data_IF_387396008230
#
_entry.id   IF_387396008230
#
_cell.length_a   1.000
_cell.length_b   1.000
_cell.length_c   1.000
_cell.angle_alpha   90.00
_cell.angle_beta   90.00
_cell.angle_gamma   90.00
#
_symmetry.space_group_name_H-M   'P 1'
#
loop_
_entity.id
_entity.type
_entity.pdbx_description
1 polymer ?
#
# COMPACT_ATOMS: atom_id res chain seq x y z
N UNK A 1 -8.49 -6.13 -7.41
CA UNK A 1 -7.69 -6.51 -7.97
C UNK A 1 -6.79 -7.29 -7.36
N UNK A 2 -6.92 -7.87 -6.42
CA UNK A 2 -6.18 -9.50 -6.03
C UNK A 2 -6.28 -10.69 -6.92
N UNK A 3 -7.66 -10.32 -6.84
CA UNK A 3 -8.44 -12.07 -8.13
C UNK A 3 -7.58 -11.71 -9.58
N UNK A 4 -7.10 -10.65 -10.50
CA UNK A 4 -6.56 -10.05 -11.50
C UNK A 4 -4.76 -10.02 -11.08
N UNK A 5 -4.32 -9.66 -10.03
CA UNK A 5 -3.27 -9.78 -9.62
C UNK A 5 -2.50 -11.34 -9.19
N UNK A 6 -3.19 -12.24 -8.97
CA UNK A 6 -2.84 -13.49 -8.49
C UNK A 6 -2.57 -14.50 -9.82
N UNK A 7 -4.08 -14.16 -10.71
CA UNK A 7 -3.78 -14.86 -12.55
C UNK A 7 -2.88 -14.13 -12.93
N UNK A 8 -2.22 -13.36 -12.18
CA UNK A 8 -0.97 -12.57 -13.04
C UNK A 8 0.11 -12.92 -12.59
N UNK A 9 0.19 -12.86 -11.27
CA UNK A 9 1.50 -13.70 -10.68
C UNK A 9 1.93 -14.88 -10.88
N UNK A 10 0.71 -16.25 -11.40
CA UNK A 10 1.00 -17.87 -12.07
C UNK A 10 1.37 -17.31 -13.85
N UNK A 11 1.73 -15.99 -14.47
CA UNK A 11 1.79 -16.02 -15.88
C UNK A 11 3.26 -16.53 -15.82
N UNK A 12 3.80 -17.61 -16.96
CA UNK A 12 5.18 -17.55 -17.03
C UNK A 12 6.22 -16.33 -17.36
N UNK A 13 5.99 -15.30 -17.43
CA UNK A 13 6.82 -13.94 -17.40
C UNK A 13 6.92 -14.11 -15.95
N UNK A 14 6.14 -13.89 -15.29
CA UNK A 14 6.25 -13.32 -13.34
C UNK A 14 7.17 -14.58 -13.09
N UNK A 15 7.28 -15.56 -13.50
CA UNK A 15 8.53 -16.62 -12.71
C UNK A 15 9.90 -15.84 -12.72
N UNK A 16 10.25 -15.36 -13.65
CA UNK A 16 11.53 -14.34 -13.38
C UNK A 16 11.29 -13.59 -12.23
N UNK A 17 11.46 -13.79 -10.92
CA UNK A 17 11.39 -13.16 -10.05
C UNK A 17 12.59 -11.80 -9.90
N UNK A 18 12.33 -10.48 -9.82
CA UNK A 18 13.22 -9.52 -9.66
C UNK A 18 14.19 -9.76 -8.49
N UNK A 19 15.93 -9.55 -9.11
CA UNK A 19 16.85 -9.17 -7.93
C UNK A 19 16.19 -9.36 -6.46
N UNK A 20 15.46 -8.11 -5.83
CA UNK A 20 15.26 -7.69 -4.72
C UNK A 20 14.36 -8.90 -3.83
N UNK A 21 13.29 -9.50 -4.77
CA UNK A 21 12.48 -10.50 -4.50
C UNK A 21 13.26 -12.08 -4.47
N UNK A 22 13.92 -12.15 -5.31
CA UNK A 22 14.78 -13.82 -5.66
C UNK A 22 15.85 -13.30 -4.31
N UNK A 23 16.22 -12.42 -3.93
CA UNK A 23 16.95 -12.29 -3.15
C UNK A 23 16.22 -12.88 -1.10
N UNK A 24 15.25 -12.56 -1.13
CA UNK A 24 13.88 -13.13 0.20
C UNK A 24 13.82 -14.41 -0.25
N UNK A 25 13.49 -14.83 -1.64
CA UNK A 25 13.34 -16.37 -1.77
C UNK A 25 14.68 -16.97 -1.67
N UNK A 26 15.97 -16.51 -1.82
CA UNK A 26 17.24 -17.03 -1.45
C UNK A 26 17.59 -17.27 0.47
N UNK A 27 17.28 -16.14 0.46
CA UNK A 27 17.48 -16.33 1.64
C UNK A 27 16.45 -17.29 2.76
N UNK A 28 15.02 -17.50 2.28
CA UNK A 28 14.18 -18.27 3.03
C UNK A 28 14.58 -20.06 2.84
N UNK A 29 15.09 -20.00 1.37
CA UNK A 29 15.81 -21.01 1.00
C UNK A 29 16.70 -21.91 1.47
N UNK A 30 17.75 -21.24 1.92
CA UNK A 30 19.19 -21.24 2.59
C UNK A 30 19.37 -21.44 3.86
N UNK A 31 18.23 -20.92 4.61
CA UNK A 31 18.17 -20.91 6.08
C UNK A 31 17.25 -22.02 6.47
N UNK A 32 17.59 -22.74 6.81
CA UNK A 32 16.40 -24.40 7.30
C UNK A 32 15.34 -23.40 8.70
N UNK A 33 16.01 -22.81 9.92
CA UNK A 33 15.50 -22.25 10.74
C UNK A 33 13.73 -21.40 9.82
N UNK A 34 14.30 -20.67 8.65
CA UNK A 34 13.87 -19.31 8.23
C UNK A 34 12.67 -20.13 7.18
N UNK A 35 13.07 -21.12 6.78
CA UNK A 35 12.39 -21.89 5.74
C UNK A 35 11.20 -23.02 6.34
N UNK A 36 11.17 -23.64 7.64
CA UNK A 36 10.20 -23.85 8.41
C UNK A 36 9.30 -22.51 9.13
N UNK A 37 9.88 -21.67 9.79
CA UNK A 37 9.11 -20.73 9.83
C UNK A 37 8.11 -20.31 9.21
N UNK A 38 8.93 -19.94 7.68
CA UNK A 38 8.00 -19.66 6.25
C UNK A 38 6.59 -20.81 6.07
N UNK A 39 7.28 -22.47 6.15
CA UNK A 39 5.83 -22.77 6.10
C UNK A 39 4.68 -22.52 7.23
N UNK A 40 5.23 -23.29 8.46
CA UNK A 40 4.42 -22.58 9.12
C UNK A 40 3.60 -21.53 9.46
N UNK A 41 4.28 -20.07 8.74
CA UNK A 41 3.50 -19.16 9.01
C UNK A 41 2.28 -19.05 8.01
N UNK A 42 2.13 -20.16 6.86
CA UNK A 42 1.01 -20.39 5.79
C UNK A 42 0.18 -21.44 6.69
N UNK A 43 0.75 -22.49 7.00
CA UNK A 43 0.25 -23.78 7.44
C UNK A 43 -0.93 -23.09 9.24
N UNK A 44 -0.63 -22.08 9.76
CA UNK A 44 -1.26 -21.78 10.84
C UNK A 44 -2.54 -21.17 10.31
N UNK A 45 -2.62 -20.72 9.06
CA UNK A 45 -3.24 -19.88 8.71
C UNK A 45 -5.01 -20.62 8.87
N UNK A 46 -6.19 -20.64 9.35
CA UNK A 46 -7.64 -21.52 9.26
C UNK A 46 -7.70 -21.75 7.93
N UNK A 47 -8.10 -23.07 7.67
CA UNK A 47 -8.24 -23.39 6.14
C UNK A 47 -9.94 -23.23 6.00
N UNK A 48 -10.69 -22.40 7.06
CA UNK A 48 -12.04 -21.98 6.93
C UNK A 48 -11.80 -20.16 6.20
N UNK A 49 -10.93 -19.94 6.07
CA UNK A 49 -10.41 -18.16 5.74
C UNK A 49 -10.26 -18.83 4.20
N UNK A 50 -11.05 -19.08 3.77
CA UNK A 50 -11.03 -19.41 2.06
C UNK A 50 -10.14 -17.89 0.78
N UNK A 51 -11.26 -17.17 1.56
CA UNK A 51 -11.22 -15.56 0.70
C UNK A 51 -10.52 -14.55 2.08
N UNK A 52 -10.27 -13.31 1.47
CA UNK A 52 -9.21 -12.18 2.01
C UNK A 52 -10.70 -11.07 2.40
N UNK A 53 -10.85 -10.48 3.29
CA UNK A 53 -12.24 -9.70 3.33
C UNK A 53 -12.29 -8.64 2.76
N UNK A 54 -11.75 -8.79 1.34
CA UNK A 54 -11.84 -8.34 0.26
C UNK A 54 -12.98 -9.31 -1.01
N UNK A 55 -12.85 -10.37 -0.74
CA UNK A 55 -13.73 -11.67 -1.11
C UNK A 55 -12.59 -12.08 -2.51
N UNK A 56 -11.20 -11.79 -2.40
CA UNK A 56 -10.27 -12.47 -2.96
C UNK A 56 -9.53 -13.72 -2.58
N UNK A 57 -9.11 -14.29 -3.29
CA UNK A 57 -8.53 -15.97 -2.48
C UNK A 57 -7.05 -15.73 -1.70
N UNK A 58 -7.36 -16.10 -0.08
CA UNK A 58 -6.27 -15.96 -0.05
C UNK A 58 -4.56 -17.10 0.16
N UNK A 59 -3.68 -15.62 -0.08
CA UNK A 59 -2.56 -16.75 -0.33
C UNK A 59 -1.96 -17.57 0.73
N UNK A 60 -1.56 -19.08 0.47
CA UNK A 60 -1.54 -20.18 0.86
C UNK A 60 -0.23 -20.77 1.20
N UNK A 61 0.67 -20.19 0.42
CA UNK A 61 2.19 -20.38 0.36
C UNK A 61 3.41 -19.43 0.05
N UNK A 62 4.43 -19.33 0.78
CA UNK A 62 5.27 -18.41 0.24
C UNK A 62 5.91 -18.51 -1.03
N UNK A 63 6.01 -19.22 -2.11
CA UNK A 63 6.19 -18.94 -3.20
C UNK A 63 4.50 -18.42 -4.47
N UNK A 64 3.56 -18.61 -3.95
CA UNK A 64 2.73 -17.44 -4.55
C UNK A 64 3.04 -16.60 -3.67
N UNK A 65 2.97 -15.93 -2.47
CA UNK A 65 3.64 -14.86 -1.99
C UNK A 65 4.71 -14.05 -2.52
N UNK A 66 5.51 -15.00 -2.84
CA UNK A 66 6.84 -13.76 -4.03
C UNK A 66 6.54 -13.69 -5.72
N UNK A 67 5.55 -14.84 -5.83
CA UNK A 67 4.46 -13.97 -7.27
C UNK A 67 4.27 -13.02 -7.08
N UNK A 68 3.30 -13.24 -6.36
CA UNK A 68 2.27 -11.05 -6.06
C UNK A 68 3.48 -11.11 -5.82
N UNK A 69 4.15 -10.50 -4.77
CA UNK A 69 5.37 -9.32 -4.80
C UNK A 69 5.86 -8.96 -5.65
N UNK A 70 6.23 -10.20 -6.29
CA UNK A 70 7.07 -9.98 -7.72
C UNK A 70 6.12 -9.20 -8.61
N UNK A 71 5.24 -9.30 -9.11
CA UNK A 71 4.18 -8.91 -9.98
C UNK A 71 3.27 -7.15 -9.60
N UNK A 72 3.03 -7.12 -7.97
CA UNK A 72 2.85 -5.57 -7.41
C UNK A 72 4.14 -4.68 -7.04
N UNK A 73 5.34 -5.12 -7.45
CA UNK A 73 6.63 -4.08 -7.27
C UNK A 73 6.80 -3.57 -8.33
N UNK A 74 5.90 -4.01 -9.97
CA UNK A 74 6.19 -2.82 -10.95
C UNK A 74 4.68 -2.62 -11.40
N UNK A 75 4.17 -1.47 -10.39
CA UNK A 75 3.04 -0.92 -11.05
C UNK A 75 2.82 -0.16 -10.10
N UNK A 76 1.88 0.75 -10.31
CA UNK A 76 1.42 1.75 -9.78
C UNK A 76 0.16 1.25 -8.80
N UNK A 77 -0.37 1.46 -7.87
CA UNK A 77 -1.79 1.24 -7.45
C UNK A 77 -2.77 1.74 -8.33
N UNK A 78 -3.66 1.19 -8.62
CA UNK A 78 -5.15 2.11 -9.56
C UNK A 78 -5.98 2.20 -8.36
N UNK A 79 -6.66 3.38 -9.06
CA UNK A 79 -7.68 3.49 -7.90
C UNK A 79 -9.22 2.70 -8.29
N UNK A 80 -9.53 2.38 -7.06
CA UNK A 80 -10.79 1.29 -6.90
C UNK A 80 -11.41 2.19 -5.26
N UNK A 81 -13.10 1.73 -5.14
CA UNK A 81 -13.48 1.99 -4.42
C UNK A 81 -13.33 1.30 -2.86
N UNK A 82 -12.52 0.30 -2.58
CA UNK A 82 -12.28 -0.36 -1.54
C UNK A 82 -11.59 0.10 -0.71
N UNK A 83 -11.11 -0.27 0.46
CA UNK A 83 -10.70 0.77 1.84
C UNK A 83 -9.07 0.09 1.75
N UNK A 84 -8.90 -0.62 0.74
CA UNK A 84 -7.09 -1.09 0.87
C UNK A 84 -6.42 -0.22 -0.19
N UNK A 85 -6.71 0.63 -0.97
CA UNK A 85 -6.34 0.89 -2.14
C UNK A 85 -5.34 0.88 -2.09
N UNK A 86 -4.53 1.85 -1.43
CA UNK A 86 -2.80 2.15 -1.18
C UNK A 86 -2.05 0.92 -0.62
N UNK A 87 -2.51 0.04 -0.32
CA UNK A 87 -1.61 -1.67 0.05
C UNK A 87 -1.94 -2.59 -0.43
N UNK A 88 -1.46 -3.07 -1.61
CA UNK A 88 -1.62 -3.94 -2.33
C UNK A 88 -0.62 -5.13 -1.47
N UNK A 89 0.15 -4.46 -1.30
CA UNK A 89 1.38 -5.70 -0.10
C UNK A 89 0.37 -6.46 1.23
N UNK A 90 -0.46 -5.42 1.68
CA UNK A 90 -1.05 -5.79 2.99
C UNK A 90 -2.26 -6.58 2.48
N UNK A 91 -3.08 -7.29 1.38
CA UNK A 91 -3.91 -8.06 1.19
C UNK A 91 -2.82 -9.39 0.70
N UNK A 92 -1.62 -9.42 0.43
CA UNK A 92 -0.81 -10.80 0.97
C UNK A 92 -0.50 -11.30 2.26
N UNK A 93 0.04 -10.11 2.79
CA UNK A 93 0.38 -10.09 4.09
C UNK A 93 -0.44 -10.35 5.55
N UNK A 94 -1.85 -9.89 5.57
CA UNK A 94 -2.76 -9.66 6.52
C UNK A 94 -2.75 -11.27 7.50
N UNK A 95 -3.17 -12.18 6.22
CA UNK A 95 -3.33 -13.11 7.18
C UNK A 95 -1.94 -13.77 7.79
N UNK A 96 -1.18 -14.33 6.95
CA UNK A 96 0.28 -15.23 7.28
C UNK A 96 1.36 -13.97 8.54
N UNK A 97 0.76 -12.28 8.48
CA UNK A 97 1.27 -12.06 9.87
C UNK A 97 0.85 -12.10 10.95
N UNK A 98 -0.75 -12.44 11.19
CA UNK A 98 -1.54 -12.58 12.30
C UNK A 98 -1.12 -13.91 13.15
N UNK A 99 -0.20 -14.92 12.36
CA UNK A 99 -0.17 -16.21 12.74
C UNK A 99 1.02 -16.02 13.68
N UNK A 100 0.85 -17.18 14.86
CA UNK A 100 2.43 -17.04 15.94
C UNK A 100 3.95 -17.33 14.96
N UNK A 101 4.05 -17.94 13.73
CA UNK A 101 5.01 -18.08 13.02
C UNK A 101 5.36 -17.02 12.03
N UNK A 102 4.62 -16.52 11.54
CA UNK A 102 3.96 -15.16 11.34
C UNK A 102 4.93 -13.82 12.07
N UNK A 103 4.24 -13.49 13.27
CA UNK A 103 5.19 -12.72 14.42
C UNK A 103 6.76 -13.28 14.11
N UNK A 104 6.84 -14.56 14.20
CA UNK A 104 8.47 -14.59 14.44
C UNK A 104 9.18 -14.40 12.94
N UNK A 105 8.76 -14.67 11.57
CA UNK A 105 9.46 -14.09 10.71
C UNK A 105 9.23 -12.40 10.27
N UNK A 106 8.39 -11.89 10.84
CA UNK A 106 8.12 -10.51 10.39
C UNK A 106 9.14 -9.39 11.61
N UNK A 107 9.23 -10.25 12.56
CA UNK A 107 10.39 -9.63 13.51
C UNK A 107 11.73 -9.85 13.38
N UNK A 108 11.90 -11.32 12.45
CA UNK A 108 13.13 -11.19 12.07
C UNK A 108 14.32 -10.08 11.35
N UNK A 109 15.41 -9.77 11.74
CA UNK A 109 15.95 -8.58 11.22
C UNK A 109 16.43 -8.80 9.79
N UNK A 110 17.34 -10.27 9.34
CA UNK A 110 16.91 -10.59 7.97
C UNK A 110 16.29 -10.37 6.87
N UNK A 111 14.72 -10.60 7.49
CA UNK A 111 13.73 -10.58 6.73
C UNK A 111 13.29 -9.29 6.32
N UNK A 112 13.28 -8.48 7.41
CA UNK A 112 12.87 -6.73 7.70
C UNK A 112 13.73 -5.91 6.45
N UNK A 113 15.49 -7.00 6.34
CA UNK A 113 16.53 -6.36 5.31
C UNK A 113 15.91 -6.14 3.76
N UNK A 114 15.36 -7.55 3.78
CA UNK A 114 14.84 -8.46 2.43
C UNK A 114 13.64 -7.10 1.77
N UNK A 115 12.33 -7.49 3.06
CA UNK A 115 11.18 -6.55 2.94
C UNK A 115 11.52 -5.04 2.60
N UNK A 116 12.71 -4.43 2.98
CA UNK A 116 12.98 -3.02 2.96
C UNK A 116 13.34 -2.77 1.36
N UNK A 117 14.69 -3.46 0.92
CA UNK A 117 14.76 -3.42 -0.55
C UNK A 117 13.88 -3.72 -1.71
N UNK A 118 12.92 -5.21 -1.33
CA UNK A 118 11.20 -4.64 -2.44
C UNK A 118 10.99 -3.42 -1.94
N UNK A 119 10.61 -2.84 -0.60
CA UNK A 119 9.62 -1.73 -0.85
C UNK A 119 10.68 -0.39 -1.43
N UNK A 120 12.20 -0.48 -0.88
CA UNK A 120 12.75 0.27 -2.14
C UNK A 120 12.79 0.04 -3.60
N UNK A 121 12.69 -0.86 -3.75
CA UNK A 121 12.66 -0.84 -5.48
C UNK A 121 11.30 -0.67 -5.70
N UNK A 122 9.87 -0.54 -5.41
CA UNK A 122 9.08 -0.17 -5.27
C UNK A 122 8.71 0.93 -5.44
N UNK A 123 9.30 1.86 -4.70
CA UNK A 123 9.37 3.56 -4.32
C UNK A 123 10.07 3.81 -5.06
N UNK A 124 10.87 3.37 -5.59
CA UNK A 124 11.77 4.50 -6.89
C UNK A 124 11.04 4.33 -8.09
N UNK A 125 10.00 3.20 -8.16
CA UNK A 125 9.58 3.20 -9.44
C UNK A 125 8.68 4.01 -9.45
N UNK A 126 7.45 4.06 -8.21
CA UNK A 126 6.48 5.15 -7.61
C UNK A 126 7.32 6.43 -7.78
N UNK A 127 8.24 7.08 -7.54
CA UNK A 127 8.75 7.96 -7.82
C UNK A 127 8.69 8.17 -9.57
N UNK A 128 8.96 8.04 -10.49
CA UNK A 128 9.02 8.07 -11.56
C UNK A 128 7.64 8.29 -12.54
N UNK A 129 8.08 9.23 -13.92
CA UNK A 129 6.88 9.59 -15.07
C UNK A 129 6.35 8.21 -15.30
N UNK A 130 7.01 6.63 -14.96
CA UNK A 130 6.24 5.76 -15.71
C UNK A 130 4.94 5.41 -14.55
N UNK A 131 4.77 5.85 -13.44
CA UNK A 131 3.91 5.26 -12.19
C UNK A 131 2.52 6.07 -12.62
N UNK A 132 2.80 7.69 -13.47
CA UNK A 132 1.71 8.43 -13.75
C UNK A 132 0.72 7.70 -14.67
N UNK A 133 0.69 7.06 -15.68
CA UNK A 133 -0.27 6.16 -15.82
C UNK A 133 -1.67 5.70 -15.64
N UNK A 134 -1.54 5.93 -14.11
CA UNK A 134 -2.93 5.36 -13.20
C UNK A 134 -3.64 6.69 -12.63
N UNK A 135 -2.88 7.98 -12.70
CA UNK A 135 -3.56 9.14 -12.90
C UNK A 135 -4.25 9.89 -14.09
N UNK A 136 -5.26 9.20 -14.01
CA UNK A 136 -5.73 9.59 -15.27
C UNK A 136 -7.62 9.76 -15.05
N UNK A 137 -8.55 9.60 -16.06
CA UNK A 137 -9.90 9.89 -15.70
C UNK A 137 -10.57 9.35 -16.61
N UNK A 138 -10.37 7.85 -16.65
CA UNK A 138 -10.95 6.02 -16.52
C UNK A 138 -11.35 6.28 -15.26
N UNK A 139 -12.28 5.05 -14.91
CA UNK A 139 -13.12 4.41 -14.12
C UNK A 139 -11.90 4.14 -12.77
N UNK A 140 -10.73 3.50 -13.42
CA UNK A 140 -9.80 3.12 -12.29
C UNK A 140 -8.52 4.04 -12.36
N UNK A 141 -8.63 5.33 -13.15
CA UNK A 141 -8.12 6.74 -12.46
C UNK A 141 -8.32 7.05 -11.34
N UNK A 142 -6.68 8.15 -10.66
CA UNK A 142 -6.22 8.72 -9.13
C UNK A 142 -7.54 10.32 -9.63
N UNK A 143 -7.41 10.53 -11.04
CA UNK A 143 -7.72 11.59 -11.51
C UNK A 143 -9.38 11.57 -11.81
N UNK A 144 -10.12 10.38 -12.18
CA UNK A 144 -12.19 10.46 -12.28
C UNK A 144 -12.58 11.25 -11.14
N UNK A 145 -13.53 11.94 -11.83
CA UNK A 145 -14.25 12.62 -10.61
C UNK A 145 -15.02 12.11 -9.70
N UNK A 146 -15.45 10.41 -9.61
CA UNK A 146 -15.47 9.52 -8.45
C UNK A 146 -14.30 10.42 -7.36
N UNK A 147 -13.35 9.95 -7.98
CA UNK A 147 -11.96 9.73 -6.89
C UNK A 147 -11.63 10.98 -6.21
N UNK A 148 -11.88 12.12 -7.40
CA UNK A 148 -11.28 13.56 -7.02
C UNK A 148 -12.47 14.41 -5.95
N UNK A 149 -13.79 13.74 -6.19
CA UNK A 149 -14.83 13.93 -4.91
C UNK A 149 -14.47 13.58 -4.26
N UNK A 150 -14.44 12.06 -3.53
CA UNK A 150 -14.20 11.80 -2.11
C UNK A 150 -12.62 11.91 -1.87
N UNK A 151 -11.71 12.33 -2.65
CA UNK A 151 -10.77 12.74 -1.61
C UNK A 151 -10.91 14.32 -1.10
N UNK A 152 -11.63 15.04 -1.71
CA UNK A 152 -11.89 16.45 -1.54
C UNK A 152 -12.96 16.11 -0.16
N UNK A 153 -13.71 15.48 -0.07
CA UNK A 153 -14.95 15.38 0.88
C UNK A 153 -14.17 14.75 2.44
N UNK A 154 -13.53 13.48 2.13
CA UNK A 154 -12.83 13.16 3.08
C UNK A 154 -11.60 14.01 3.86
N UNK A 155 -11.23 15.19 3.07
CA UNK A 155 -10.40 16.57 3.16
C UNK A 155 -11.22 17.74 3.54
N UNK A 156 -12.61 17.14 4.01
CA UNK A 156 -13.45 18.07 4.52
C UNK A 156 -13.33 19.69 4.09
N UNK A 157 -13.72 19.13 2.11
CA UNK A 157 -13.49 20.28 1.29
C UNK A 157 -14.16 20.56 -0.08
N UNK A 158 -14.69 21.38 -0.72
CA UNK A 158 -15.90 20.85 -2.27
C UNK A 158 -15.06 20.47 -3.06
N UNK A 159 -13.54 21.23 -3.33
CA UNK A 159 -12.95 20.66 -4.35
C UNK A 159 -12.02 20.37 -4.27
N UNK A 160 -10.70 19.10 -5.20
CA UNK A 160 -10.05 18.91 -5.17
C UNK A 160 -8.57 19.65 -5.16
N UNK A 161 -8.79 20.74 -5.98
CA UNK A 161 -7.91 21.61 -6.48
C UNK A 161 -7.67 22.73 -5.41
N UNK A 162 -8.56 23.03 -4.75
CA UNK A 162 -8.52 24.13 -3.63
C UNK A 162 -8.10 23.57 -2.35
N UNK A 163 -8.00 22.27 -1.90
CA UNK A 163 -7.70 21.40 -0.68
C UNK A 163 -6.26 21.31 -1.22
N UNK A 164 -5.79 20.78 -2.12
CA UNK A 164 -4.19 20.03 -2.56
C UNK A 164 -3.40 20.92 -3.42
N UNK A 165 -2.58 21.06 -3.28
CA UNK A 165 -1.69 21.99 -4.06
C UNK A 165 -1.39 20.90 -5.98
N UNK A 166 -1.94 21.43 -6.54
CA UNK A 166 -1.42 21.29 -8.15
C UNK A 166 -0.95 22.31 -8.71
N UNK A 167 -0.22 21.70 -9.96
CA UNK A 167 0.90 22.86 -10.57
C UNK A 167 -0.24 23.13 -11.64
N UNK A 168 -1.52 22.57 -11.97
CA UNK A 168 -2.14 22.53 -13.39
C UNK A 168 -3.31 22.16 -12.86
N UNK A 169 -4.34 23.19 -13.54
CA UNK A 169 -6.14 22.60 -13.94
C UNK A 169 -6.18 21.09 -14.91
N UNK A 170 -5.38 21.42 -15.84
CA UNK A 170 -5.60 20.28 -16.53
C UNK A 170 -4.95 18.58 -16.17
N UNK A 171 -6.00 17.68 -16.63
CA UNK A 171 -6.05 16.54 -15.90
C UNK A 171 -5.20 15.77 -16.67
N UNK A 172 -5.56 15.92 -18.01
CA UNK A 172 -4.53 15.00 -19.29
C UNK A 172 -2.97 15.34 -18.79
N UNK A 173 -2.30 15.89 -18.14
CA UNK A 173 -1.42 16.55 -17.45
C UNK A 173 -1.32 16.26 -16.41
N UNK A 174 -2.29 15.43 -15.45
CA UNK A 174 -1.98 14.58 -14.02
C UNK A 174 -1.77 16.04 -13.01
N UNK A 175 -2.91 17.30 -13.49
CA UNK A 175 -2.92 18.05 -12.49
C UNK A 175 -1.35 18.75 -12.44
N UNK A 176 -0.49 18.25 -12.99
CA UNK A 176 0.88 18.98 -12.88
C UNK A 176 1.70 17.82 -11.85
N UNK A 177 0.93 16.66 -11.43
CA UNK A 177 1.90 15.91 -10.71
C UNK A 177 2.79 14.79 -11.84
N UNK A 178 3.91 14.46 -11.15
CA UNK A 178 4.84 13.87 -11.82
C UNK A 178 5.23 12.57 -11.68
N UNK A 179 4.19 12.02 -11.29
CA UNK A 179 4.39 10.61 -10.23
C UNK A 179 3.60 10.14 -9.17
N UNK A 180 3.00 8.66 -9.43
CA UNK A 180 2.14 8.61 -8.17
C UNK A 180 2.49 9.28 -6.61
N UNK A 181 3.82 8.85 -6.72
CA UNK A 181 4.54 9.27 -5.25
C UNK A 181 4.05 10.46 -4.98
N UNK A 182 4.58 11.43 -5.98
CA UNK A 182 4.16 13.54 -6.23
C UNK A 182 2.97 13.07 -6.00
N UNK A 183 1.62 12.31 -6.49
CA UNK A 183 0.32 12.29 -6.22
C UNK A 183 0.33 12.14 -4.58
N UNK A 184 0.45 11.26 -3.95
CA UNK A 184 0.10 10.66 -2.72
C UNK A 184 1.07 11.58 -1.66
N UNK A 185 1.80 11.89 -1.96
CA UNK A 185 2.16 12.60 -0.74
C UNK A 185 1.91 14.35 -1.25
N UNK A 186 1.16 14.74 -2.35
CA UNK A 186 0.69 15.95 -2.69
C UNK A 186 0.76 16.54 -1.12
N UNK A 187 1.02 18.10 -1.26
CA UNK A 187 1.08 19.11 -0.13
C UNK A 187 -0.30 19.57 -0.66
N UNK A 188 -1.00 20.10 1.12
CA UNK A 188 -2.46 21.27 1.03
C UNK A 188 -1.50 22.22 0.75
N UNK A 189 -2.90 23.25 -0.18
CA UNK A 189 -2.37 24.74 -0.51
C UNK A 189 -2.75 25.48 1.20
N UNK A 190 -1.78 26.74 1.12
CA UNK A 190 -1.94 27.29 2.31
C UNK A 190 -3.25 27.55 2.83
N UNK A 191 -3.59 27.48 4.62
CA UNK A 191 -4.75 27.94 4.89
C UNK A 191 -5.45 26.49 4.82
N UNK A 192 -5.21 25.73 4.61
CA UNK A 192 -6.08 24.46 4.74
C UNK A 192 -6.17 23.45 6.24
N UNK A 193 -5.26 23.45 6.83
CA UNK A 193 -4.95 22.80 7.84
C UNK A 193 -4.35 23.96 9.03
N UNK A 194 -5.12 25.05 9.73
CA UNK A 194 -4.73 26.06 10.48
C UNK A 194 -4.33 24.95 11.73
N UNK A 195 -3.19 25.13 12.20
CA UNK A 195 -3.08 24.94 13.75
C UNK A 195 -3.77 25.60 14.66
N UNK A 196 -4.73 24.89 15.73
CA UNK A 196 -5.21 25.74 16.75
C UNK A 196 -4.77 25.97 17.91
N UNK A 197 -4.23 27.74 18.55
CA UNK A 197 -3.77 27.64 19.64
C UNK A 197 -2.25 27.06 19.44
N UNK A 198 -1.54 28.06 18.12
CA UNK A 198 0.13 27.42 18.26
C UNK A 198 0.89 27.53 19.07
N UNK A 199 0.47 28.63 19.71
CA UNK A 199 1.59 29.03 21.06
C UNK A 199 1.05 29.02 22.35
N UNK A 200 0.30 28.11 22.37
CA UNK A 200 -0.52 27.04 23.34
C UNK A 200 0.61 26.05 23.61
N UNK A 201 0.98 25.68 24.79
CA UNK A 201 1.55 24.60 24.91
C UNK A 201 1.18 23.58 25.78
N UNK A 202 -0.19 23.90 26.10
CA UNK A 202 -1.05 22.74 26.69
C UNK A 202 -2.23 22.43 25.70
N UNK A 203 -2.41 23.23 24.28
CA UNK A 203 -2.56 22.69 23.12
C UNK A 203 -2.20 21.20 22.51
N UNK A 204 -3.37 20.07 22.28
CA UNK A 204 -2.67 19.56 21.44
C UNK A 204 -3.14 18.76 20.14
N UNK A 205 -2.71 19.46 19.33
CA UNK A 205 -3.56 19.04 17.69
C UNK A 205 -3.37 17.65 17.21
N UNK A 206 -4.13 17.17 16.62
CA UNK A 206 -3.75 16.07 16.02
C UNK A 206 -2.65 15.66 14.49
N UNK A 207 -1.82 14.57 14.99
CA UNK A 207 -0.88 14.59 13.91
C UNK A 207 -0.67 14.34 12.90
N UNK A 208 -2.37 13.68 12.51
CA UNK A 208 -2.70 13.47 10.82
C UNK A 208 -4.39 13.49 11.09
N UNK A 209 -4.73 13.24 9.88
CA UNK A 209 -6.09 12.81 9.59
C UNK A 209 -6.87 12.17 10.14
N UNK A 210 -7.24 11.79 11.33
CA UNK A 210 -7.79 10.73 11.95
C UNK A 210 -8.46 11.46 13.45
N UNK A 211 -9.68 10.48 13.68
CA UNK A 211 -10.21 10.53 14.88
C UNK A 211 -9.97 9.30 16.04
N UNK A 212 -9.76 10.23 17.31
CA UNK A 212 -9.63 9.68 18.35
C UNK A 212 -10.80 8.13 18.61
N UNK A 213 -10.21 7.27 18.81
CA UNK A 213 -10.51 6.15 19.03
C UNK A 213 -11.99 5.85 20.24
N UNK A 214 -11.48 6.47 21.30
CA UNK A 214 -11.83 6.62 22.69
C UNK A 214 -11.10 7.33 23.18
N UNK A 215 -12.30 8.64 24.54
CA UNK A 215 -11.73 9.65 24.67
C UNK A 215 -12.15 9.20 26.85
N UNK A 216 -11.13 9.28 27.19
CA UNK A 216 -11.36 9.10 28.33
C UNK A 216 -11.03 10.18 29.70
N UNK A 217 -11.47 10.60 31.09
CA UNK A 217 -11.27 11.64 31.58
C UNK A 217 -10.70 10.98 33.08
N UNK A 218 -10.42 11.48 33.74
CA UNK A 218 -9.48 11.33 35.26
C UNK A 218 -9.41 9.69 35.13
N UNK A 219 -7.82 8.83 34.62
CA UNK A 219 -7.68 7.99 34.53
C UNK A 219 -6.93 7.85 35.98
#
# INVERSE_FOLDING_TARGET
>A
MAKKILKEAESEENQKLLPSVQALKNLIESDRYLYNVTQMMFDEIPEKYVDTPMGTPQVRNYKQMLLMLNRIIQRAPEFNTTGLVGTPINEILDYPMATKAGYVFFINPKINEKLRDILNYWGKFLQTPDSTYVLNTSKNGWLSDYALNEMAKVADGDKFTTIFKCTSEDREKHLGFTSWDNFFTRLFNPGIRPVQDPDDPDSIANACESAPYRIAHNL
#
